data_IF_285253851145
#
_entry.id   IF_285253851145
#
_cell.length_a   1.000
_cell.length_b   1.000
_cell.length_c   1.000
_cell.angle_alpha   90.00
_cell.angle_beta   90.00
_cell.angle_gamma   90.00
#
_symmetry.space_group_name_H-M   'P 1'
#
loop_
_entity.id
_entity.type
_entity.pdbx_description
1 polymer ?
#
# COMPACT_ATOMS: atom_id res chain seq x y z
N UNK A 1 16.95 -11.74 18.20
CA UNK A 1 16.18 -11.65 17.06
C UNK A 1 17.39 -13.17 15.68
N UNK A 2 17.08 -13.85 15.91
CA UNK A 2 17.27 -15.31 15.43
C UNK A 2 16.97 -15.09 13.52
N UNK A 3 15.82 -14.02 13.16
CA UNK A 3 15.52 -14.46 11.50
C UNK A 3 16.97 -13.52 10.97
N UNK A 4 17.93 -13.24 11.02
CA UNK A 4 19.35 -12.65 10.32
C UNK A 4 20.19 -13.85 10.16
N UNK A 5 19.98 -14.96 10.39
CA UNK A 5 20.70 -16.17 9.48
C UNK A 5 20.51 -16.56 8.82
N UNK A 6 18.66 -17.10 8.31
CA UNK A 6 17.92 -17.55 7.20
C UNK A 6 18.67 -17.34 5.78
N UNK A 7 19.29 -17.98 5.07
CA UNK A 7 19.27 -17.54 3.68
C UNK A 7 18.05 -17.65 2.53
N UNK A 8 17.18 -18.09 3.01
CA UNK A 8 15.72 -18.26 2.20
C UNK A 8 15.03 -16.39 2.79
N UNK A 9 14.80 -16.38 4.10
CA UNK A 9 14.36 -15.13 4.51
C UNK A 9 15.37 -14.08 3.73
N UNK A 10 16.03 -13.80 3.81
CA UNK A 10 17.41 -13.24 3.12
C UNK A 10 16.71 -12.95 1.82
N UNK A 11 16.95 -13.65 1.18
CA UNK A 11 16.56 -14.09 -0.38
C UNK A 11 15.14 -13.03 -0.55
N UNK A 12 14.34 -13.94 0.25
CA UNK A 12 13.16 -13.60 -0.23
C UNK A 12 12.70 -11.84 0.39
N UNK A 13 13.31 -11.41 1.04
CA UNK A 13 13.58 -10.09 1.89
C UNK A 13 14.30 -8.81 0.58
N UNK A 14 15.36 -9.81 -0.61
CA UNK A 14 15.96 -9.22 -1.26
C UNK A 14 15.21 -8.79 -2.66
N UNK A 15 14.12 -9.70 -2.63
CA UNK A 15 13.19 -9.55 -3.99
C UNK A 15 11.97 -9.07 -4.01
N UNK A 16 11.37 -9.19 -2.35
CA UNK A 16 10.34 -7.74 -1.97
C UNK A 16 10.17 -6.70 -2.43
N UNK A 17 12.24 -6.07 -2.23
CA UNK A 17 12.75 -4.53 -1.74
C UNK A 17 12.73 -4.47 -3.10
N UNK A 18 13.48 -5.29 -4.03
CA UNK A 18 13.46 -5.10 -5.52
C UNK A 18 12.38 -4.65 -6.48
N UNK A 19 11.16 -5.88 -6.32
CA UNK A 19 10.12 -5.40 -6.21
C UNK A 19 9.47 -4.28 -6.27
N UNK A 20 9.69 -4.02 -5.04
CA UNK A 20 8.94 -2.54 -4.50
C UNK A 20 10.11 -1.09 -5.74
N UNK A 21 10.96 -1.37 -5.36
CA UNK A 21 12.07 -0.16 -6.27
C UNK A 21 11.62 -0.71 -7.16
N UNK A 22 11.78 -1.59 -8.27
CA UNK A 22 10.69 -1.55 -9.73
C UNK A 22 9.32 -1.03 -10.36
N UNK A 23 8.76 -1.32 -8.92
CA UNK A 23 7.36 -0.97 -8.97
C UNK A 23 7.58 0.89 -8.91
N UNK A 24 7.91 1.47 -7.88
CA UNK A 24 8.55 2.81 -7.78
C UNK A 24 8.89 3.42 -8.91
N UNK A 25 10.24 2.42 -10.03
CA UNK A 25 10.52 3.46 -10.55
C UNK A 25 9.84 3.29 -12.16
N UNK A 26 8.78 2.72 -12.13
CA UNK A 26 7.41 2.80 -13.13
C UNK A 26 6.95 3.43 -12.88
N UNK A 27 6.58 3.67 -11.67
CA UNK A 27 5.37 4.46 -11.10
C UNK A 27 6.19 6.03 -11.53
N UNK A 28 7.69 6.13 -11.68
CA UNK A 28 8.24 7.78 -11.35
C UNK A 28 8.03 8.03 -12.79
N UNK A 29 8.46 7.11 -13.80
CA UNK A 29 8.43 6.75 -15.43
C UNK A 29 7.02 7.49 -15.73
N UNK A 30 5.84 6.88 -15.64
CA UNK A 30 4.62 7.02 -16.01
C UNK A 30 4.23 8.79 -14.89
N UNK A 31 4.58 8.98 -14.20
CA UNK A 31 4.35 10.66 -13.55
C UNK A 31 5.28 11.94 -14.46
N UNK A 32 6.48 10.88 -15.06
CA UNK A 32 6.88 12.13 -15.63
C UNK A 32 6.25 12.21 -17.33
N UNK A 33 6.13 11.26 -17.53
CA UNK A 33 5.12 11.29 -18.83
C UNK A 33 4.33 11.94 -18.48
N UNK A 34 3.25 12.07 -17.56
CA UNK A 34 1.78 12.56 -16.98
C UNK A 34 2.26 13.98 -17.14
N UNK A 35 3.55 14.41 -16.35
CA UNK A 35 3.83 15.59 -16.30
C UNK A 35 3.51 16.87 -17.19
N UNK A 36 4.52 15.96 -18.27
CA UNK A 36 4.96 16.94 -19.76
C UNK A 36 3.32 17.07 -20.73
N UNK A 37 3.00 15.58 -20.06
CA UNK A 37 1.44 15.88 -20.89
C UNK A 37 0.40 16.78 -20.86
N UNK A 38 0.47 17.17 -18.87
CA UNK A 38 -0.33 17.69 -18.10
C UNK A 38 -0.48 18.90 -19.07
N UNK A 39 0.19 20.39 -19.03
CA UNK A 39 -0.41 21.14 -19.55
C UNK A 39 -1.29 21.22 -20.84
N UNK A 40 -1.24 20.58 -21.68
CA UNK A 40 -2.36 20.07 -22.91
C UNK A 40 -3.25 19.52 -22.30
N UNK A 41 -3.47 18.99 -21.43
CA UNK A 41 -4.79 18.30 -21.10
C UNK A 41 -5.57 19.51 -20.10
N UNK A 42 -4.46 20.03 -19.19
CA UNK A 42 -5.47 20.76 -18.48
C UNK A 42 -5.92 22.25 -19.24
N UNK A 43 -5.22 22.36 -20.69
CA UNK A 43 -5.68 23.77 -21.33
C UNK A 43 -7.11 22.88 -22.38
N UNK A 44 -7.21 21.61 -22.00
CA UNK A 44 -8.70 21.34 -22.77
C UNK A 44 -9.74 21.36 -22.17
N UNK A 45 -9.53 20.91 -20.32
CA UNK A 45 -10.20 21.09 -19.50
C UNK A 45 -10.75 22.55 -19.53
N UNK A 46 -10.39 23.62 -19.53
CA UNK A 46 -10.24 24.73 -19.20
C UNK A 46 -11.23 25.55 -20.61
N UNK A 47 -11.26 24.88 -21.78
CA UNK A 47 -11.67 25.01 -22.68
C UNK A 47 -13.15 24.62 -22.25
N UNK A 48 -13.29 23.56 -22.06
CA UNK A 48 -14.65 22.83 -21.75
C UNK A 48 -15.42 23.50 -20.41
N UNK A 49 -16.19 25.09 -20.65
CA UNK A 49 -16.69 25.01 -19.40
C UNK A 49 -17.76 24.29 -19.07
N UNK A 50 -18.54 23.55 -19.45
CA UNK A 50 -19.37 22.73 -19.04
C UNK A 50 -19.27 21.63 -17.33
N UNK A 51 -18.12 21.74 -17.16
CA UNK A 51 -17.52 21.20 -16.38
C UNK A 51 -17.35 22.00 -14.82
N UNK A 52 -18.04 22.68 -13.53
CA UNK A 52 -17.33 23.37 -12.33
C UNK A 52 -16.39 22.85 -11.64
N UNK A 53 -15.62 22.86 -12.43
CA UNK A 53 -14.39 22.31 -11.94
C UNK A 53 -13.08 23.04 -10.78
N UNK A 54 -13.02 22.74 -9.83
CA UNK A 54 -11.63 23.65 -9.21
C UNK A 54 -10.57 23.42 -9.37
N UNK A 55 -9.74 23.77 -10.42
CA UNK A 55 -8.72 24.23 -11.06
C UNK A 55 -7.73 24.15 -9.78
N UNK A 56 -7.64 25.09 -8.61
CA UNK A 56 -6.50 25.34 -7.72
C UNK A 56 -6.68 23.76 -7.17
N UNK A 57 -6.98 22.91 -6.65
CA UNK A 57 -7.85 21.80 -5.71
C UNK A 57 -7.31 20.51 -6.73
N UNK A 58 -7.58 20.64 -8.06
CA UNK A 58 -7.07 20.06 -8.80
C UNK A 58 -5.25 20.02 -8.94
N UNK A 59 -4.76 20.74 -8.84
CA UNK A 59 -3.39 21.59 -9.25
C UNK A 59 -2.76 21.04 -8.05
N UNK A 60 -3.67 20.93 -7.11
CA UNK A 60 -2.74 20.83 -5.42
C UNK A 60 -2.61 19.18 -5.25
N UNK A 61 -3.59 18.20 -5.91
CA UNK A 61 -3.81 16.93 -5.99
C UNK A 61 -2.33 16.52 -7.03
N UNK A 62 -2.35 16.93 -7.74
CA UNK A 62 -1.89 16.38 -9.37
C UNK A 62 -0.30 17.01 -8.86
N UNK A 63 0.04 18.03 -8.14
CA UNK A 63 1.46 18.28 -7.66
C UNK A 63 1.79 17.02 -6.77
N UNK A 64 0.80 17.45 -5.39
CA UNK A 64 1.31 16.70 -4.06
C UNK A 64 1.26 14.99 -4.95
N UNK A 65 0.89 14.58 -5.46
CA UNK A 65 0.47 13.20 -6.06
C UNK A 65 2.09 13.05 -7.20
N UNK A 66 2.56 14.01 -7.38
CA UNK A 66 3.91 13.67 -8.15
C UNK A 66 4.93 13.78 -7.25
N UNK A 67 5.27 14.47 -6.50
CA UNK A 67 5.53 14.71 -5.38
C UNK A 67 6.28 13.18 -4.27
N UNK A 68 4.33 12.77 -4.42
CA UNK A 68 4.51 11.61 -3.50
C UNK A 68 5.34 10.35 -3.88
N UNK A 69 5.16 10.29 -5.60
CA UNK A 69 5.96 9.23 -6.19
C UNK A 69 7.37 9.14 -6.55
N UNK A 70 7.88 11.03 -6.37
CA UNK A 70 9.11 11.02 -6.42
C UNK A 70 9.69 10.84 -4.67
N UNK A 71 9.02 10.92 -3.65
CA UNK A 71 8.95 10.54 -2.30
C UNK A 71 9.31 9.05 -2.22
N UNK A 72 8.65 8.48 -2.94
CA UNK A 72 7.97 6.94 -3.00
C UNK A 72 9.38 6.28 -3.49
N UNK A 73 10.05 6.83 -4.37
CA UNK A 73 10.53 6.06 -5.25
C UNK A 73 11.99 5.94 -4.55
N UNK A 74 12.50 7.10 -3.51
CA UNK A 74 13.49 7.34 -2.59
C UNK A 74 13.46 5.82 -1.67
N UNK A 75 11.91 5.90 -1.21
CA UNK A 75 11.77 4.90 0.08
C UNK A 75 12.26 3.64 -0.71
N UNK A 76 12.13 3.51 -2.23
CA UNK A 76 12.21 1.98 -2.68
C UNK A 76 13.51 2.02 -2.76
N UNK A 77 14.33 2.87 -3.38
CA UNK A 77 16.31 2.80 -2.75
C UNK A 77 16.25 2.64 -1.96
N UNK A 78 16.36 2.82 -0.26
CA UNK A 78 16.63 2.79 0.93
C UNK A 78 16.01 1.79 1.79
N UNK A 79 14.70 1.07 0.71
CA UNK A 79 14.40 -0.02 1.48
C UNK A 79 15.07 -1.55 0.85
N UNK A 80 15.42 -1.37 -0.46
CA UNK A 80 16.65 -2.47 -1.25
C UNK A 80 17.73 -2.17 -0.59
N UNK A 81 18.27 -1.00 -0.09
CA UNK A 81 19.47 -0.50 1.13
C UNK A 81 19.19 -1.46 2.47
N UNK A 82 18.49 -0.98 3.19
CA UNK A 82 17.82 -1.70 4.30
C UNK A 82 17.77 -3.34 4.05
N UNK A 83 17.33 -3.94 2.77
CA UNK A 83 17.10 -5.36 2.62
C UNK A 83 18.48 -6.15 2.47
N UNK A 84 19.57 -5.41 2.05
CA UNK A 84 20.88 -5.88 1.96
C UNK A 84 21.73 -5.35 2.53
N UNK A 85 21.41 -4.40 3.59
CA UNK A 85 22.30 -4.70 4.86
C UNK A 85 22.06 -5.60 6.18
N UNK A 86 20.45 -5.67 5.94
CA UNK A 86 20.24 -7.06 6.82
C UNK A 86 20.06 -8.20 6.46
N UNK A 87 20.87 -8.35 5.05
CA UNK A 87 21.42 -9.58 4.34
C UNK A 87 22.99 -9.84 4.73
N UNK A 88 23.36 -8.69 5.04
CA UNK A 88 24.98 -8.39 5.69
C UNK A 88 25.05 -8.44 7.20
N UNK A 89 23.83 -8.62 7.82
CA UNK A 89 24.07 -8.54 9.13
C UNK A 89 24.12 -7.09 9.49
N UNK A 90 23.95 -6.18 9.38
CA UNK A 90 24.53 -4.64 9.53
C UNK A 90 23.60 -4.06 10.23
N UNK A 91 24.47 -4.12 11.89
CA UNK A 91 23.47 -3.16 12.84
C UNK A 91 23.07 -1.75 11.98
N UNK A 92 23.13 -1.25 10.79
CA UNK A 92 22.60 -0.13 10.31
C UNK A 92 20.92 -0.45 9.62
N UNK A 93 20.99 -1.41 9.62
CA UNK A 93 19.74 -1.67 9.15
C UNK A 93 18.80 -1.31 9.25
N UNK A 94 18.30 -0.90 10.95
CA UNK A 94 17.27 0.61 11.43
C UNK A 94 17.38 1.19 11.33
N UNK A 95 18.44 2.39 11.07
CA UNK A 95 18.78 3.48 10.54
C UNK A 95 17.94 3.96 9.07
N UNK A 96 18.34 2.58 8.23
CA UNK A 96 17.80 2.84 6.89
C UNK A 96 16.18 2.21 7.02
N UNK A 97 15.89 1.62 7.79
CA UNK A 97 14.43 1.38 7.92
C UNK A 97 13.08 2.43 8.29
N UNK A 98 13.86 3.12 9.49
CA UNK A 98 13.58 4.53 9.74
C UNK A 98 13.08 5.00 8.73
N UNK A 99 14.72 5.43 7.83
CA UNK A 99 14.02 6.64 7.00
C UNK A 99 13.11 6.24 5.98
N UNK A 100 12.78 4.92 5.36
CA UNK A 100 11.42 4.20 4.57
C UNK A 100 10.50 4.34 5.13
N UNK A 101 10.26 4.22 6.23
CA UNK A 101 9.07 4.53 7.12
C UNK A 101 8.67 5.87 7.15
N UNK A 102 9.54 6.86 7.18
CA UNK A 102 9.46 8.14 7.08
C UNK A 102 8.75 8.32 5.73
N UNK A 103 9.57 8.34 5.01
CA UNK A 103 9.05 8.52 3.37
C UNK A 103 7.84 7.79 2.85
N UNK A 104 7.58 7.13 3.28
CA UNK A 104 6.38 6.10 2.84
C UNK A 104 5.34 6.76 4.04
N UNK A 105 5.52 7.31 5.03
CA UNK A 105 4.39 8.09 5.93
C UNK A 105 4.50 9.12 4.97
N UNK A 106 5.05 9.78 4.79
CA UNK A 106 4.99 11.27 3.86
C UNK A 106 4.26 10.80 2.62
N UNK A 107 4.64 10.13 1.51
CA UNK A 107 4.00 9.32 0.35
C UNK A 107 2.49 9.32 0.79
N UNK A 108 2.17 8.66 1.48
CA UNK A 108 1.14 8.35 2.45
C UNK A 108 -0.24 9.75 2.47
N UNK A 109 1.04 10.72 3.36
CA UNK A 109 0.54 12.16 3.51
C UNK A 109 -0.03 13.06 2.08
N UNK A 110 0.64 12.87 1.51
CA UNK A 110 0.62 13.92 -0.06
C UNK A 110 -0.72 12.87 -0.95
N UNK A 111 -0.70 12.06 -0.65
CA UNK A 111 -2.24 11.24 -1.02
C UNK A 111 -3.47 12.28 -0.73
N UNK A 112 -3.22 12.62 0.36
CA UNK A 112 -5.00 13.62 1.35
C UNK A 112 -5.40 14.44 0.06
N UNK A 113 -4.99 15.52 -0.23
CA UNK A 113 -5.26 16.16 -1.38
C UNK A 113 -5.58 15.75 -2.53
N UNK A 114 -5.60 14.69 -3.00
CA UNK A 114 -6.29 13.93 -4.31
C UNK A 114 -7.61 13.08 -3.33
N UNK A 115 -7.33 12.64 -2.58
CA UNK A 115 -8.94 12.28 -1.09
C UNK A 115 -10.19 13.44 -0.87
N UNK A 116 -9.49 14.85 -1.14
CA UNK A 116 -9.85 15.91 -0.33
C UNK A 116 -10.67 16.08 -2.32
N UNK A 117 -9.72 16.16 -2.94
CA UNK A 117 -10.41 16.59 -4.54
C UNK A 117 -11.92 16.00 -5.19
N UNK A 118 -11.50 14.68 -4.62
CA UNK A 118 -12.45 13.97 -5.04
C UNK A 118 -13.84 13.98 -4.44
N UNK A 119 -13.83 13.73 -3.39
CA UNK A 119 -14.93 14.37 -1.96
C UNK A 119 -15.70 15.94 -2.32
N UNK A 120 -14.95 16.39 -2.62
CA UNK A 120 -14.89 17.88 -2.81
C UNK A 120 -16.26 18.05 -4.20
N UNK A 121 -15.61 17.34 -4.88
CA UNK A 121 -15.84 17.00 -6.35
C UNK A 121 -17.31 16.10 -6.57
N UNK A 122 -17.19 15.22 -5.77
CA UNK A 122 -18.64 14.66 -5.16
C UNK A 122 -19.74 14.86 -5.19
N UNK A 123 -19.46 16.37 -4.26
CA UNK A 123 -20.92 16.89 -3.01
C UNK A 123 -21.01 17.91 -4.26
N UNK A 124 -20.51 18.51 -5.33
CA UNK A 124 -20.66 19.75 -5.64
C UNK A 124 -21.27 19.01 -7.41
N UNK A 125 -21.04 18.18 -8.08
CA UNK A 125 -21.23 17.32 -8.99
C UNK A 125 -22.89 16.29 -8.79
N UNK A 126 -23.64 16.09 -9.70
CA UNK A 126 -24.58 14.95 -9.08
C UNK A 126 -24.67 13.93 -9.78
N UNK A 127 -23.58 13.30 -10.39
CA UNK A 127 -22.35 12.27 -11.06
C UNK A 127 -21.11 11.58 -9.75
N UNK A 128 -21.48 12.30 -9.19
CA UNK A 128 -20.38 12.62 -8.13
C UNK A 128 -20.09 11.31 -7.33
N UNK A 129 -21.32 10.43 -7.17
CA UNK A 129 -21.24 9.47 -6.21
C UNK A 129 -20.31 8.25 -6.23
N UNK A 130 -19.31 8.23 -7.33
CA UNK A 130 -18.56 7.47 -7.70
C UNK A 130 -16.82 8.00 -7.22
N UNK A 131 -16.94 9.52 -7.56
CA UNK A 131 -15.98 10.21 -6.52
C UNK A 131 -15.66 10.37 -5.28
N UNK A 132 -16.79 9.89 -4.62
CA UNK A 132 -16.83 9.63 -2.74
C UNK A 132 -16.20 8.70 -2.60
N UNK A 133 -16.35 7.64 -2.63
CA UNK A 133 -15.71 6.39 -2.71
C UNK A 133 -14.05 6.39 -3.00
N UNK A 134 -13.85 7.01 -3.56
CA UNK A 134 -12.28 6.80 -4.41
C UNK A 134 -11.79 7.95 -3.25
N UNK A 135 -12.27 8.80 -3.23
CA UNK A 135 -11.87 10.11 -2.39
C UNK A 135 -12.20 9.76 -0.83
N UNK A 136 -12.70 8.99 -0.21
CA UNK A 136 -12.88 8.53 0.79
C UNK A 136 -11.57 7.30 1.33
N UNK A 137 -11.55 6.63 0.26
CA UNK A 137 -10.43 5.96 -0.04
C UNK A 137 -9.18 6.31 0.48
N UNK A 138 -8.56 7.44 -0.32
CA UNK A 138 -7.52 7.82 -0.52
C UNK A 138 -7.92 8.99 0.85
N UNK A 139 -8.77 9.58 1.52
CA UNK A 139 -8.34 10.10 2.78
C UNK A 139 -8.19 9.39 4.02
N UNK A 140 -8.93 7.87 4.01
CA UNK A 140 -8.88 7.16 5.06
C UNK A 140 -7.48 6.36 5.13
N UNK A 141 -6.76 6.23 4.05
CA UNK A 141 -5.72 4.88 3.90
C UNK A 141 -4.20 6.30 4.21
N UNK A 142 -4.27 7.79 4.66
CA UNK A 142 -3.33 8.41 5.12
C UNK A 142 -3.83 8.50 6.69
N UNK A 143 -5.15 8.48 6.85
CA UNK A 143 -5.06 8.80 8.26
C UNK A 143 -4.95 7.79 9.15
N UNK A 144 -4.78 6.33 8.89
CA UNK A 144 -4.49 5.10 9.19
C UNK A 144 -2.70 5.10 9.07
N UNK A 145 -2.20 5.11 7.86
CA UNK A 145 -1.13 4.92 7.88
C UNK A 145 0.43 5.88 8.51
N UNK A 146 0.17 7.18 8.07
CA UNK A 146 1.14 8.13 8.05
C UNK A 146 1.11 8.26 9.81
N UNK A 147 0.11 8.18 10.79
CA UNK A 147 0.43 8.36 11.95
C UNK A 147 1.49 7.11 12.48
N UNK A 148 0.70 6.32 11.68
CA UNK A 148 1.66 4.46 12.70
C UNK A 148 3.28 4.58 11.94
N UNK A 149 2.81 4.84 10.21
CA UNK A 149 4.64 4.56 9.79
C UNK A 149 5.35 5.65 10.69
N UNK A 150 5.06 7.46 10.81
CA UNK A 150 5.75 8.32 11.39
C UNK A 150 6.10 7.60 12.63
N UNK A 151 5.59 7.23 13.21
CA UNK A 151 5.78 6.88 15.03
C UNK A 151 6.83 5.89 14.65
N UNK A 152 6.71 4.55 14.24
CA UNK A 152 7.69 3.60 13.72
C UNK A 152 8.63 4.39 13.33
N UNK A 153 8.93 5.48 12.56
CA UNK A 153 10.47 5.71 12.29
C UNK A 153 11.19 6.65 13.00
N UNK A 154 10.27 6.91 13.86
CA UNK A 154 10.65 7.71 15.33
C UNK A 154 11.50 7.00 16.10
N UNK A 155 10.76 6.16 16.59
CA UNK A 155 11.45 4.71 17.49
C UNK A 155 12.40 4.13 17.04
N UNK A 156 12.40 3.47 15.56
CA UNK A 156 13.93 3.19 15.12
C UNK A 156 14.82 3.80 14.99
N UNK A 157 14.72 5.39 14.76
CA UNK A 157 15.74 6.15 14.84
C UNK A 157 16.43 5.87 16.12
N UNK A 158 15.59 6.16 17.52
CA UNK A 158 15.78 6.22 18.81
C UNK A 158 16.59 4.55 18.99
N UNK A 159 16.18 3.66 18.47
CA UNK A 159 16.58 2.14 19.06
C UNK A 159 18.14 1.76 19.12
N UNK A 160 18.80 2.15 18.07
CA UNK A 160 20.00 1.93 17.59
C UNK A 160 21.05 1.62 18.94
N UNK A 161 20.62 2.45 20.47
CA UNK A 161 21.39 2.18 21.68
C UNK A 161 20.11 1.75 23.24
N UNK A 162 19.53 1.43 22.19
CA UNK A 162 18.47 0.89 23.40
C UNK A 162 17.40 -0.36 22.80
N UNK A 163 17.54 -1.42 23.49
CA UNK A 163 16.12 -2.20 23.00
C UNK A 163 15.03 -1.79 22.48
N UNK A 164 14.96 -2.40 20.71
CA UNK A 164 13.83 -2.17 19.95
C UNK A 164 12.69 -2.16 20.03
N UNK A 165 12.19 -0.63 20.17
CA UNK A 165 10.59 -0.94 20.39
C UNK A 165 9.95 -0.85 19.17
N UNK A 166 9.70 -2.49 19.07
CA UNK A 166 8.79 -3.42 17.76
C UNK A 166 7.04 -2.85 18.07
N UNK A 167 6.89 -2.00 18.88
CA UNK A 167 5.12 -2.36 19.07
C UNK A 167 4.49 -1.35 18.13
N UNK A 168 5.60 -0.29 17.46
CA UNK A 168 5.23 1.01 16.43
C UNK A 168 5.12 0.70 15.51
N UNK A 169 5.57 -0.90 14.49
CA UNK A 169 6.15 -1.88 13.69
C UNK A 169 5.25 -2.94 13.52
N UNK A 170 4.59 -3.25 15.01
CA UNK A 170 3.31 -4.25 14.85
C UNK A 170 2.02 -3.26 14.06
N UNK A 171 1.90 -2.13 14.72
CA UNK A 171 0.86 -1.25 14.81
C UNK A 171 0.94 -0.74 12.99
N UNK A 172 2.21 -0.11 12.76
CA UNK A 172 2.13 0.23 11.39
C UNK A 172 1.48 -0.96 10.53
N UNK A 173 2.40 -2.29 10.73
CA UNK A 173 1.72 -3.63 9.85
C UNK A 173 -0.06 -3.68 9.48
N UNK A 174 -0.23 -3.41 11.05
CA UNK A 174 -1.79 -3.31 11.31
C UNK A 174 -2.42 -2.41 10.76
N UNK A 175 -1.84 -1.02 10.79
CA UNK A 175 -2.66 -0.21 10.02
C UNK A 175 -2.99 0.00 8.64
N UNK A 176 -1.41 -1.18 7.69
CA UNK A 176 -1.05 -0.95 6.58
C UNK A 176 -1.99 -1.99 5.85
N UNK A 177 -2.42 -3.08 6.55
CA UNK A 177 -3.39 -4.43 5.91
C UNK A 177 -5.15 -3.49 5.96
N UNK A 178 -5.18 -3.00 7.14
CA UNK A 178 -6.45 -2.40 7.07
C UNK A 178 -6.67 -1.56 6.09
N UNK A 179 -5.37 -0.53 5.83
CA UNK A 179 -5.37 0.29 4.65
C UNK A 179 -5.67 -0.20 3.18
N UNK A 180 -5.22 -0.87 2.88
CA UNK A 180 -5.17 -1.90 2.10
C UNK A 180 -6.55 -2.11 1.67
N UNK A 181 -7.57 -2.93 3.13
CA UNK A 181 -8.56 -3.58 2.86
C UNK A 181 -9.70 -2.20 2.53
N UNK A 182 -9.20 -1.27 3.43
CA UNK A 182 -10.52 0.42 3.05
C UNK A 182 -10.07 0.73 2.19
N UNK A 183 -8.80 0.96 1.14
CA UNK A 183 -9.17 0.77 -0.19
C UNK A 183 -9.63 -0.01 -0.97
N UNK A 184 -9.48 -1.07 -1.20
CA UNK A 184 -9.80 -2.08 -1.96
C UNK A 184 -11.10 -2.53 -1.66
N UNK A 185 -12.03 -2.13 -0.53
CA UNK A 185 -13.33 -2.43 -0.56
C UNK A 185 -14.16 -1.39 -1.24
N UNK A 186 -13.58 -0.24 -0.74
CA UNK A 186 -14.48 0.76 -1.26
C UNK A 186 -14.03 1.33 -2.76
N UNK A 187 -12.92 0.96 -3.45
CA UNK A 187 -12.82 0.49 -4.61
C UNK A 187 -13.81 -0.06 -5.64
N UNK A 188 -14.17 -1.79 -4.86
CA UNK A 188 -15.06 -2.41 -4.99
C UNK A 188 -15.96 -1.95 -5.35
N UNK A 189 -17.02 -1.21 -3.96
CA UNK A 189 -17.96 -0.96 -4.27
C UNK A 189 -18.22 0.24 -5.09
N UNK A 190 -16.69 1.17 -5.78
CA UNK A 190 -16.81 1.99 -6.94
C UNK A 190 -17.22 1.32 -8.38
N UNK A 191 -16.45 -0.01 -8.35
CA UNK A 191 -15.91 -0.81 -9.65
C UNK A 191 -17.77 -1.08 -9.94
N UNK A 192 -18.37 -2.12 -8.88
CA UNK A 192 -19.71 -2.88 -9.80
C UNK A 192 -20.92 -2.23 -9.28
N UNK A 193 -21.06 -1.12 -8.73
CA UNK A 193 -22.13 -0.30 -8.14
C UNK A 193 -22.54 -0.24 -9.40
N UNK A 194 -22.09 0.43 -10.45
CA UNK A 194 -22.56 0.66 -12.03
C UNK A 194 -22.89 -0.34 -12.54
N UNK A 195 -22.22 -1.19 -12.39
CA UNK A 195 -22.84 -2.33 -13.68
C UNK A 195 -24.01 -2.82 -13.46
N UNK A 196 -24.44 -2.69 -12.43
CA UNK A 196 -25.53 -3.29 -11.98
C UNK A 196 -25.75 -4.54 -11.57
N UNK A 197 -26.68 -5.23 -11.07
CA UNK A 197 -26.84 -6.36 -10.42
C UNK A 197 -26.90 -7.82 -11.88
N UNK A 198 -27.65 -7.30 -12.79
CA UNK A 198 -27.77 -8.05 -14.10
C UNK A 198 -26.42 -8.72 -15.13
N UNK A 199 -25.71 -7.81 -14.63
CA UNK A 199 -24.32 -7.99 -15.67
C UNK A 199 -23.38 -9.19 -14.98
N UNK A 200 -22.95 -9.33 -13.72
CA UNK A 200 -22.30 -9.71 -12.53
C UNK A 200 -22.03 -11.37 -12.75
N UNK A 201 -21.56 -11.74 -13.92
CA UNK A 201 -20.16 -13.28 -13.78
C UNK A 201 -20.26 -13.83 -12.23
N UNK A 202 -19.97 -15.14 -12.47
CA UNK A 202 -19.02 -15.85 -11.05
C UNK A 202 -17.84 -15.18 -10.81
N UNK A 203 -17.04 -14.58 -12.12
CA UNK A 203 -15.87 -13.76 -11.81
C UNK A 203 -16.17 -12.77 -10.87
N UNK A 204 -17.41 -11.74 -11.17
CA UNK A 204 -17.17 -10.72 -10.34
C UNK A 204 -17.34 -11.23 -8.91
N UNK A 205 -17.76 -12.07 -8.42
CA UNK A 205 -18.34 -12.61 -6.80
C UNK A 205 -16.64 -13.19 -6.67
N UNK A 206 -15.83 -13.70 -6.90
CA UNK A 206 -14.70 -14.14 -6.89
C UNK A 206 -14.09 -12.82 -6.61
N UNK A 207 -13.62 -11.65 -7.82
CA UNK A 207 -13.32 -10.73 -7.07
C UNK A 207 -13.41 -9.87 -5.94
N UNK A 208 -15.07 -9.47 -5.86
CA UNK A 208 -15.87 -9.06 -4.71
C UNK A 208 -15.22 -9.79 -3.19
N UNK A 209 -15.59 -11.01 -3.51
CA UNK A 209 -15.02 -11.98 -2.08
C UNK A 209 -13.70 -11.67 -1.46
N UNK A 210 -12.44 -11.81 -2.80
CA UNK A 210 -11.58 -11.42 -2.46
C UNK A 210 -11.13 -10.14 -1.74
N UNK A 211 -11.78 -9.06 -2.49
CA UNK A 211 -11.54 -7.38 -2.06
C UNK A 211 -11.70 -7.40 -0.59
N UNK A 212 -13.07 -8.13 0.01
CA UNK A 212 -13.34 -7.87 1.19
C UNK A 212 -13.27 -8.74 2.56
N UNK A 213 -12.61 -10.18 1.81
CA UNK A 213 -12.71 -11.03 2.86
C UNK A 213 -10.84 -11.24 2.92
N UNK A 214 -10.48 -11.59 1.97
CA UNK A 214 -8.96 -11.91 2.02
C UNK A 214 -8.37 -11.14 2.60
N UNK A 215 -8.18 -9.85 2.31
CA UNK A 215 -7.95 -8.80 3.29
C UNK A 215 -8.42 -8.25 4.85
N UNK A 216 -9.23 -8.63 4.79
CA UNK A 216 -9.98 -8.88 6.00
C UNK A 216 -9.18 -9.90 7.07
N UNK A 217 -9.55 -10.86 6.62
CA UNK A 217 -8.87 -12.16 7.04
C UNK A 217 -7.39 -11.61 7.63
N UNK A 218 -6.38 -11.21 6.59
CA UNK A 218 -4.34 -10.94 6.76
C UNK A 218 -5.33 -9.91 8.05
N UNK A 219 -6.07 -9.01 8.11
CA UNK A 219 -6.21 -8.19 8.82
C UNK A 219 -6.09 -8.51 10.21
N UNK A 220 -7.38 -9.44 10.89
CA UNK A 220 -7.54 -10.24 11.51
C UNK A 220 -6.02 -10.91 11.97
N UNK A 221 -4.89 -11.55 11.24
CA UNK A 221 -4.24 -12.45 11.32
C UNK A 221 -3.10 -11.46 12.22
N UNK A 222 -3.06 -10.28 11.20
CA UNK A 222 -2.03 -9.08 11.86
C UNK A 222 -2.25 -9.04 13.61
N UNK A 223 -3.32 -8.49 13.73
CA UNK A 223 -3.54 -8.23 15.08
C UNK A 223 -3.44 -9.40 15.91
N UNK A 224 -3.67 -10.77 15.63
CA UNK A 224 -3.87 -11.39 16.46
C UNK A 224 -2.05 -11.97 16.24
N UNK A 225 -1.34 -11.69 15.63
CA UNK A 225 0.42 -11.99 15.71
C UNK A 225 0.80 -11.09 16.32
N UNK A 226 -0.17 -9.42 16.67
CA UNK A 226 0.82 -8.30 17.82
C UNK A 226 0.18 -8.41 18.75
N UNK A 227 -0.83 -9.09 18.85
CA UNK A 227 -1.72 -9.40 20.18
C UNK A 227 -0.70 -10.29 21.39
N UNK A 228 -0.47 -11.12 20.27
CA UNK A 228 0.63 -12.65 20.83
C UNK A 228 1.77 -12.15 20.85
N UNK A 229 2.66 -11.14 20.09
CA UNK A 229 3.81 -10.55 20.76
C UNK A 229 4.23 -9.08 21.71
N UNK A 230 2.61 -8.30 22.03
CA UNK A 230 2.51 -7.68 23.03
C UNK A 230 2.23 -8.95 24.72
N UNK A 231 1.59 -10.02 24.38
CA UNK A 231 1.51 -10.68 25.49
C UNK A 231 3.04 -11.61 25.95
N UNK A 232 3.89 -12.18 24.87
CA UNK A 232 4.55 -13.07 25.33
C UNK A 232 5.71 -12.45 25.51
N UNK A 233 5.78 -10.76 24.65
CA UNK A 233 7.19 -10.33 23.83
C UNK A 233 7.86 -11.22 23.23
N UNK A 234 7.52 -12.20 22.22
CA UNK A 234 8.28 -13.21 20.92
C UNK A 234 6.84 -12.96 19.92
N UNK A 235 7.66 -12.74 19.22
CA UNK A 235 6.57 -12.80 17.80
C UNK A 235 6.21 -14.21 17.26
N UNK A 236 5.07 -13.95 16.76
CA UNK A 236 4.84 -15.65 16.11
C UNK A 236 5.01 -14.85 14.52
N UNK A 237 5.97 -15.93 14.38
CA UNK A 237 6.54 -15.89 12.50
C UNK A 237 5.60 -16.75 12.01
N UNK A 238 4.82 -17.38 12.39
CA UNK A 238 3.79 -18.12 11.89
C UNK A 238 2.54 -16.95 11.35
N UNK A 239 2.05 -16.60 12.91
CA UNK A 239 0.70 -15.88 12.08
C UNK A 239 1.15 -14.41 11.46
N UNK A 240 2.65 -13.87 11.44
CA UNK A 240 2.94 -13.06 10.35
C UNK A 240 3.22 -13.20 9.18
N UNK A 241 3.57 -14.50 8.87
CA UNK A 241 4.40 -15.29 7.56
C UNK A 241 2.51 -15.31 6.77
N UNK A 242 1.64 -15.88 7.64
CA UNK A 242 0.05 -16.07 6.89
C UNK A 242 -0.17 -14.98 6.24
N UNK A 243 0.18 -13.94 7.12
CA UNK A 243 -0.58 -12.43 7.03
C UNK A 243 0.48 -12.19 5.38
N UNK A 244 0.85 -12.02 5.60
CA UNK A 244 2.23 -11.73 4.36
C UNK A 244 2.07 -12.70 2.87
N UNK A 245 1.49 -13.66 3.24
CA UNK A 245 0.97 -14.49 2.13
C UNK A 245 -0.56 -14.22 1.69
N UNK A 246 -1.42 -14.12 2.64
CA UNK A 246 -2.69 -13.64 2.45
C UNK A 246 -2.80 -12.27 1.66
N UNK A 247 -2.50 -11.12 2.11
CA UNK A 247 -2.03 -10.03 1.40
C UNK A 247 -1.49 -10.17 0.34
N UNK A 248 -0.38 -10.92 -0.09
CA UNK A 248 0.13 -10.76 -1.84
C UNK A 248 -0.39 -11.91 -2.48
N UNK A 249 -1.21 -13.01 -1.97
CA UNK A 249 -2.46 -13.35 -2.66
C UNK A 249 -3.51 -12.90 -2.95
N UNK A 250 -4.11 -11.98 -2.50
CA UNK A 250 -4.86 -10.89 -2.95
C UNK A 250 -4.33 -9.99 -4.38
N UNK A 251 -3.28 -9.87 -3.93
CA UNK A 251 -3.10 -9.18 -5.94
C UNK A 251 -2.76 -10.22 -6.54
N UNK A 252 -2.22 -11.33 -6.40
CA UNK A 252 -2.38 -12.34 -7.13
C UNK A 252 -3.58 -12.86 -7.95
N UNK A 253 -4.72 -12.69 -6.86
CA UNK A 253 -6.41 -13.01 -7.16
C UNK A 253 -6.65 -11.81 -7.63
N UNK A 254 -5.99 -10.71 -7.59
CA UNK A 254 -6.77 -9.66 -8.60
C UNK A 254 -6.64 -9.39 -9.75
N UNK A 255 -5.28 -9.58 -9.54
CA UNK A 255 -4.01 -9.77 -11.36
C UNK A 255 -5.33 -10.67 -12.10
N UNK A 256 -5.36 -11.98 -11.62
CA UNK A 256 -5.87 -12.94 -12.29
C UNK A 256 -8.04 -12.18 -12.67
N UNK A 257 -8.41 -12.00 -11.76
CA UNK A 257 -9.54 -11.13 -12.33
C UNK A 257 -9.72 -9.86 -13.06
N UNK A 258 -8.68 -9.48 -12.93
CA UNK A 258 -8.80 -8.06 -13.88
C UNK A 258 -8.47 -8.65 -15.66
N UNK A 259 -7.76 -9.71 -15.56
CA UNK A 259 -7.90 -10.24 -17.32
C UNK A 259 -9.58 -10.79 -17.79
N UNK A 260 -10.26 -11.10 -17.07
CA UNK A 260 -11.99 -11.03 -17.23
C UNK A 260 -12.80 -10.54 -17.03
N UNK A 261 -12.40 -9.26 -15.99
CA UNK A 261 -13.15 -7.94 -15.59
C UNK A 261 -12.53 -6.79 -16.32
N UNK A 262 -12.99 -6.41 -16.83
CA UNK A 262 -12.45 -5.12 -17.23
C UNK A 262 -12.44 -3.67 -16.52
N UNK A 263 -13.54 -3.52 -16.05
CA UNK A 263 -13.53 -2.40 -14.78
C UNK A 263 -12.21 -2.91 -14.01
N UNK A 264 -11.75 -3.78 -13.23
CA UNK A 264 -10.52 -4.23 -12.41
C UNK A 264 -9.53 -3.47 -13.05
N UNK A 265 -9.10 -3.99 -14.50
CA UNK A 265 -7.74 -3.98 -15.10
C UNK A 265 -8.03 -1.92 -15.25
N UNK A 266 -8.88 -1.24 -15.40
CA UNK A 266 -8.50 -0.29 -14.87
C UNK A 266 -8.12 0.33 -14.08
N UNK A 267 -8.19 -0.02 -12.93
CA UNK A 267 -7.33 0.38 -11.28
C UNK A 267 -6.15 -0.30 -10.98
N UNK A 268 -5.90 -1.05 -12.54
CA UNK A 268 -4.71 -2.00 -11.90
C UNK A 268 -3.44 -1.49 -11.52
N UNK A 269 -3.02 -0.15 -12.51
CA UNK A 269 -2.03 1.22 -12.12
C UNK A 269 -2.56 1.72 -10.25
N UNK A 270 -3.29 1.84 -9.94
CA UNK A 270 -4.14 2.57 -8.87
C UNK A 270 -3.24 1.40 -7.14
N UNK A 271 -3.15 0.29 -7.62
CA UNK A 271 -2.94 -1.10 -6.55
C UNK A 271 -1.16 -1.01 -6.38
N UNK A 272 -1.26 -1.96 -5.06
CA UNK A 272 -0.04 -1.88 -4.32
C UNK A 272 0.78 -2.91 -5.74
N UNK A 273 0.80 -3.31 -6.68
CA UNK A 273 1.43 -5.06 -7.76
C UNK A 273 2.66 -4.97 -6.98
N UNK A 274 3.57 -4.51 -6.14
CA UNK A 274 4.77 -4.55 -6.06
C UNK A 274 4.57 -6.16 -4.80
N UNK A 275 3.35 -6.05 -3.68
CA UNK A 275 2.96 -6.92 -3.00
C UNK A 275 2.48 -8.27 -3.61
N UNK A 276 2.42 -8.69 -4.97
CA UNK A 276 2.62 -10.21 -5.49
C UNK A 276 3.75 -11.08 -5.07
N UNK A 277 4.69 -10.29 -4.90
CA UNK A 277 5.50 -11.32 -4.12
C UNK A 277 5.89 -11.70 -2.82
N UNK A 278 5.13 -10.85 -2.13
CA UNK A 278 4.70 -11.39 -0.41
C UNK A 278 4.55 -12.83 -0.22
N UNK A 279 4.15 -13.97 -0.86
CA UNK A 279 4.19 -15.41 -0.66
C UNK A 279 5.58 -15.43 -0.74
N UNK A 280 5.86 -15.47 -0.98
CA UNK A 280 7.63 -16.08 -0.96
C UNK A 280 7.90 -15.55 0.38
N UNK A 281 7.71 -14.36 0.95
CA UNK A 281 8.20 -13.66 2.22
C UNK A 281 7.70 -14.40 3.08
N UNK A 282 6.40 -14.72 3.39
CA UNK A 282 5.18 -15.21 4.01
C UNK A 282 5.55 -16.25 4.20
N UNK A 283 5.47 -17.29 3.44
CA UNK A 283 6.01 -18.55 3.30
C UNK A 283 7.19 -18.74 3.90
N UNK A 284 8.70 -18.20 3.57
CA UNK A 284 9.58 -18.27 4.31
C UNK A 284 9.79 -18.08 5.85
N UNK A 285 8.73 -16.96 5.94
CA UNK A 285 8.72 -16.67 7.23
C UNK A 285 7.73 -17.49 8.45
N UNK A 286 6.94 -18.51 7.59
CA UNK A 286 6.33 -19.12 8.74
C UNK A 286 7.34 -20.30 8.77
N UNK A 287 7.76 -20.92 7.22
CA UNK A 287 8.34 -22.05 7.26
C UNK A 287 9.59 -22.46 8.77
N UNK A 288 9.68 -21.26 9.29
CA UNK A 288 11.00 -21.42 10.54
C UNK A 288 10.25 -21.58 11.78
N UNK A 289 9.44 -21.77 11.80
CA UNK A 289 8.44 -21.50 13.09
C UNK A 289 8.44 -23.38 13.54
N UNK A 290 8.62 -24.39 12.21
CA UNK A 290 8.38 -25.65 12.18
C UNK A 290 9.99 -26.45 12.84
N UNK A 291 10.54 -25.41 12.81
CA UNK A 291 12.21 -25.77 12.98
C UNK A 291 12.62 -25.42 14.20
N UNK A 292 12.10 -24.67 15.26
CA UNK A 292 12.57 -24.08 16.00
C UNK A 292 11.59 -24.61 17.52
#
# INVERSE_FOLDING_TARGET
>A
MHLGNDSGVKTALLIVATSYLLYSVYQAALTTVFLFEFPFTLNLFMIDQTVTFNVPLLLLQEAAGSIGVYVRLGAGLLALQAAWLFAKGSDRVLKKLSKVMLLESIYFLLLLPSGINHVVTSITNPGGFFNMYTGASFVLQPLLIFPSLFMASRKLKQSINKTVDFKWLGIAGICYVFALWVKHSLMWVYALVPLGNPQWSLIHYIGSADSLLTLLIAGIFAVAAYLAFEQKKKLDTSLVGITLTLVGLYFVIYVLVSIWVPVYLSFLELTEFWLIVLPLLGITVAKKMSQS
#
